data_IF_242712080939
#
_entry.id   IF_242712080939
#
_cell.length_a   1.000
_cell.length_b   1.000
_cell.length_c   1.000
_cell.angle_alpha   90.00
_cell.angle_beta   90.00
_cell.angle_gamma   90.00
#
_symmetry.space_group_name_H-M   'P 1'
#
loop_
_entity.id
_entity.type
_entity.pdbx_description
1 polymer ?
#
# COMPACT_ATOMS: atom_id res chain seq x y z
N UNK A 1 5.08 3.45 13.33
CA UNK A 1 3.77 4.04 12.58
C UNK A 1 3.66 3.21 11.39
N UNK A 2 2.47 2.77 11.00
CA UNK A 2 1.82 1.72 10.15
C UNK A 2 2.04 2.38 8.82
N UNK A 3 3.02 1.49 7.96
CA UNK A 3 2.82 1.55 6.41
C UNK A 3 1.63 2.16 5.66
N UNK A 4 1.61 3.17 4.44
CA UNK A 4 0.25 3.54 4.19
C UNK A 4 -0.26 2.50 3.55
N UNK A 5 0.29 1.31 2.67
CA UNK A 5 -0.61 0.27 2.19
C UNK A 5 -1.10 -0.59 3.48
N UNK A 6 -0.57 -0.80 4.22
CA UNK A 6 -1.82 -1.40 5.82
C UNK A 6 -2.84 -0.61 6.17
N UNK A 7 -2.73 0.54 6.34
CA UNK A 7 -3.98 2.09 6.30
C UNK A 7 -4.42 2.23 5.48
N UNK A 8 -4.22 1.53 3.91
CA UNK A 8 -5.09 1.57 3.05
C UNK A 8 -6.07 0.14 3.29
N UNK A 9 -5.33 -0.44 3.54
CA UNK A 9 -6.37 -2.02 3.67
C UNK A 9 -7.22 -1.88 4.85
N UNK A 10 -6.79 -1.59 5.92
CA UNK A 10 -7.49 -1.36 7.38
C UNK A 10 -8.88 -0.36 7.03
N UNK A 11 -8.61 0.80 6.62
CA UNK A 11 -9.59 1.74 6.01
C UNK A 11 -10.89 1.29 5.26
N UNK A 12 -10.12 0.07 4.44
CA UNK A 12 -11.09 -0.25 3.68
C UNK A 12 -11.78 -2.02 4.17
N UNK A 13 -11.09 -1.88 5.55
CA UNK A 13 -11.83 -3.44 6.18
C UNK A 13 -11.43 -4.50 5.10
N UNK A 14 -10.68 -4.81 4.37
CA UNK A 14 -9.88 -6.21 3.27
C UNK A 14 -9.08 -6.86 3.69
N UNK A 15 -8.95 -7.60 3.43
CA UNK A 15 -7.21 -8.62 4.09
C UNK A 15 -5.81 -8.58 2.44
N UNK A 16 -5.18 -8.59 3.12
CA UNK A 16 -3.90 -8.76 2.71
C UNK A 16 -4.04 -9.43 1.07
N UNK A 17 -4.94 -10.48 1.34
CA UNK A 17 -5.34 -10.97 -0.39
C UNK A 17 -6.02 -10.76 -1.05
N UNK A 18 -7.17 -10.08 -0.67
CA UNK A 18 -8.16 -8.73 -1.27
C UNK A 18 -7.46 -7.82 -1.79
N UNK A 19 -6.88 -7.01 -1.08
CA UNK A 19 -6.17 -5.59 -1.80
C UNK A 19 -5.16 -6.63 -2.66
N UNK A 20 -4.03 -7.91 -2.72
CA UNK A 20 -3.42 -8.23 -3.51
C UNK A 20 -3.91 -8.73 -4.85
N UNK A 21 -5.18 -9.12 -5.08
CA UNK A 21 -5.96 -9.32 -5.82
C UNK A 21 -6.38 -8.27 -6.57
N UNK A 22 -7.41 -7.36 -5.74
CA UNK A 22 -7.32 -6.31 -6.41
C UNK A 22 -6.31 -5.08 -7.14
N UNK A 23 -4.69 -4.78 -6.83
CA UNK A 23 -3.83 -4.68 -7.47
C UNK A 23 -3.04 -5.38 -8.25
N UNK A 24 -3.71 -6.44 -8.80
CA UNK A 24 -2.41 -7.50 -9.70
C UNK A 24 -1.03 -7.64 -9.07
N UNK A 25 -1.29 -7.73 -7.23
CA UNK A 25 -0.01 -8.52 -6.87
C UNK A 25 0.04 -9.38 -6.78
N UNK A 26 0.70 -10.19 -6.28
CA UNK A 26 1.00 -11.42 -5.04
C UNK A 26 1.08 -10.77 -3.64
N UNK A 27 0.55 -11.37 -3.16
CA UNK A 27 0.16 -11.47 -1.40
C UNK A 27 1.18 -11.04 -0.27
N UNK A 28 2.33 -11.80 -0.78
CA UNK A 28 3.46 -11.92 -0.13
C UNK A 28 4.04 -10.23 -0.01
N UNK A 29 4.33 -9.31 -1.34
CA UNK A 29 4.45 -8.20 -1.69
C UNK A 29 3.84 -6.87 -0.32
N UNK A 30 2.29 -7.10 -0.49
CA UNK A 30 1.73 -6.47 0.64
C UNK A 30 2.11 -6.97 1.68
N UNK A 31 2.00 -7.55 2.48
CA UNK A 31 3.04 -8.64 3.50
C UNK A 31 4.38 -7.43 3.99
N UNK A 32 5.26 -7.86 2.95
CA UNK A 32 6.44 -6.97 3.01
C UNK A 32 6.26 -5.48 2.85
N UNK A 33 5.45 -4.97 2.06
CA UNK A 33 5.02 -3.33 2.19
C UNK A 33 4.94 -3.52 3.86
N UNK A 34 3.71 -3.50 4.44
CA UNK A 34 3.19 -3.34 5.59
C UNK A 34 4.10 -3.39 6.43
N UNK A 35 5.35 -4.70 6.55
CA UNK A 35 5.88 -4.62 7.03
C UNK A 35 7.22 -3.90 6.98
N UNK A 36 7.43 -2.69 6.45
CA UNK A 36 8.52 -2.20 5.43
C UNK A 36 9.95 -3.09 5.31
N UNK A 37 9.98 -4.13 5.09
CA UNK A 37 10.33 -5.61 4.40
C UNK A 37 10.98 -4.42 3.11
N UNK A 38 9.97 -4.03 2.87
CA UNK A 38 10.66 -3.76 1.40
C UNK A 38 9.99 -2.77 0.96
N UNK A 39 10.13 -1.53 -0.13
CA UNK A 39 9.47 -0.35 -0.54
C UNK A 39 8.70 -0.77 -1.71
N UNK A 40 7.77 -0.70 -2.02
CA UNK A 40 6.57 -0.78 -3.83
C UNK A 40 8.38 -0.30 -4.38
N UNK A 41 8.06 -0.34 -5.56
CA UNK A 41 8.90 0.18 -6.41
C UNK A 41 7.82 1.31 -6.74
N UNK A 42 8.25 1.91 -7.36
CA UNK A 42 8.04 3.88 -8.06
C UNK A 42 6.53 3.09 -8.98
N UNK A 43 5.95 2.61 -9.96
CA UNK A 43 5.12 1.70 -10.65
C UNK A 43 4.27 1.20 -9.56
N UNK A 44 4.68 0.38 -8.46
CA UNK A 44 3.95 -0.01 -7.60
C UNK A 44 2.99 0.38 -6.91
N UNK A 45 3.96 1.69 -6.37
CA UNK A 45 3.59 2.53 -5.38
C UNK A 45 2.11 3.67 -6.34
N UNK A 46 1.91 4.02 -7.62
CA UNK A 46 1.26 4.89 -7.81
C UNK A 46 0.01 3.68 -8.37
N UNK A 47 0.13 2.34 -8.16
CA UNK A 47 -0.78 1.69 -8.66
C UNK A 47 -1.52 1.52 -7.12
N UNK A 48 -0.94 1.64 -5.96
CA UNK A 48 -1.75 1.70 -4.41
C UNK A 48 -2.13 2.68 -4.41
N UNK A 49 -1.84 4.06 -4.82
CA UNK A 49 -2.42 5.24 -4.33
C UNK A 49 -3.53 5.72 -5.70
N UNK A 50 -3.33 5.07 -6.59
CA UNK A 50 -4.52 5.31 -7.28
C UNK A 50 -5.59 4.18 -7.33
N UNK A 51 -5.49 3.29 -6.78
CA UNK A 51 -6.35 2.20 -5.60
C UNK A 51 -7.08 2.73 -4.52
N UNK A 52 -6.43 3.91 -3.94
CA UNK A 52 -6.50 4.22 -2.50
C UNK A 52 -7.28 5.72 -2.63
N UNK A 53 -7.10 6.40 -4.03
CA UNK A 53 -7.93 7.53 -4.50
C UNK A 53 -9.41 7.31 -5.11
N UNK A 54 -9.07 5.58 -5.89
CA UNK A 54 -10.55 5.43 -6.26
C UNK A 54 -11.61 5.44 -5.36
N UNK A 55 -10.91 4.84 -3.86
CA UNK A 55 -11.86 4.68 -2.71
C UNK A 55 -12.35 6.16 -1.73
N UNK A 56 -11.74 7.06 -2.13
CA UNK A 56 -11.69 8.66 -1.50
C UNK A 56 -10.63 8.18 0.01
N UNK A 57 -9.32 7.82 -0.49
CA UNK A 57 -8.39 7.59 0.71
C UNK A 57 -7.16 8.25 -0.46
N UNK A 58 -6.83 9.30 0.05
CA UNK A 58 -5.65 10.55 -0.65
C UNK A 58 -4.27 9.80 0.27
N UNK A 59 -3.40 9.91 -0.43
CA UNK A 59 -1.71 9.65 0.04
C UNK A 59 -1.09 9.88 -1.42
N UNK A 60 -0.10 10.03 -1.28
CA UNK A 60 1.01 10.47 -2.11
C UNK A 60 2.17 9.55 -1.86
N UNK A 61 3.53 10.11 -2.86
CA UNK A 61 4.55 9.01 -2.70
C UNK A 61 5.72 8.82 -1.70
N UNK A 62 5.59 10.48 -1.05
CA UNK A 62 6.62 10.67 0.23
C UNK A 62 5.90 10.40 1.14
N UNK A 63 4.06 9.74 1.06
CA UNK A 63 4.02 8.60 2.16
C UNK A 63 4.65 7.21 2.91
N UNK A 64 5.45 6.84 1.04
CA UNK A 64 5.65 5.24 1.01
C UNK A 64 7.46 5.36 1.23
N UNK A 65 7.85 6.66 1.30
CA UNK A 65 9.29 6.98 1.19
C UNK A 65 9.43 7.66 2.38
N UNK A 66 9.18 7.54 3.34
CA UNK A 66 9.21 8.78 4.48
C UNK A 66 11.12 7.98 5.23
N UNK A 67 12.10 8.91 5.02
CA UNK A 67 13.30 8.15 5.26
C UNK A 67 13.03 8.75 6.75
N UNK A 68 13.23 7.35 8.06
CA UNK A 68 13.18 7.59 8.72
C UNK A 68 14.70 8.62 9.49
N UNK A 69 14.96 9.87 9.44
CA UNK A 69 16.02 10.52 9.82
C UNK A 69 15.48 10.68 11.15
#
# INVERSE_FOLDING_TARGET
>A
MSHPVAQIRQKLNISQRELAKQLAMHQHLISCYESWKKHPSVPNAYKIIDFAEKHGLRFNLDDFYIDLR
#
